data_IF_558842863750
#
_entry.id   IF_558842863750
#
_cell.length_a   1.000
_cell.length_b   1.000
_cell.length_c   1.000
_cell.angle_alpha   90.00
_cell.angle_beta   90.00
_cell.angle_gamma   90.00
#
_symmetry.space_group_name_H-M   'P 1'
#
loop_
_entity.id
_entity.type
_entity.pdbx_description
1 polymer ?
#
# COMPACT_ATOMS: atom_id res chain seq x y z
N UNK A 1 64.56 -15.49 8.33
CA UNK A 1 63.63 -16.24 9.38
C UNK A 1 62.76 -14.42 9.40
N UNK A 2 61.55 -14.22 8.64
CA UNK A 2 60.77 -12.99 8.12
C UNK A 2 59.62 -13.73 8.88
N UNK A 3 58.75 -12.47 9.41
CA UNK A 3 57.41 -12.41 9.20
C UNK A 3 56.32 -13.42 10.21
N UNK A 4 56.14 -12.98 11.22
CA UNK A 4 54.61 -12.98 11.56
C UNK A 4 53.92 -12.02 12.33
N UNK A 5 53.48 -11.50 10.86
CA UNK A 5 51.88 -10.62 11.20
C UNK A 5 50.71 -11.16 11.45
N UNK A 6 50.00 -11.41 12.58
CA UNK A 6 48.48 -12.35 12.28
C UNK A 6 47.80 -10.79 12.39
N UNK A 7 47.17 -11.00 11.52
CA UNK A 7 45.71 -10.12 11.03
C UNK A 7 44.41 -11.14 11.29
N UNK A 8 43.83 -10.21 12.13
CA UNK A 8 42.42 -10.78 12.60
C UNK A 8 41.42 -10.53 11.75
N UNK A 9 40.28 -11.25 10.68
CA UNK A 9 39.71 -11.26 10.59
C UNK A 9 38.44 -10.45 10.95
N UNK A 10 37.78 -9.37 10.15
CA UNK A 10 36.22 -9.23 9.87
C UNK A 10 35.90 -8.86 8.41
N UNK A 11 36.07 -9.89 7.65
CA UNK A 11 34.88 -9.77 6.49
C UNK A 11 33.68 -10.36 6.83
N UNK A 12 32.58 -9.08 7.30
CA UNK A 12 31.08 -8.91 7.08
C UNK A 12 30.71 -7.79 6.56
N UNK A 13 31.40 -7.79 5.50
CA UNK A 13 30.95 -6.28 4.28
C UNK A 13 29.23 -7.29 3.62
N UNK A 14 28.35 -6.86 4.15
CA UNK A 14 26.94 -6.77 3.49
C UNK A 14 27.14 -6.92 2.46
N UNK A 15 26.91 -8.55 2.10
CA UNK A 15 26.09 -9.69 0.96
C UNK A 15 24.59 -8.54 0.70
N UNK A 16 24.28 -7.22 0.20
CA UNK A 16 23.39 -6.70 -0.29
C UNK A 16 23.03 -7.11 -1.75
N UNK A 17 22.29 -8.28 -1.53
CA UNK A 17 21.70 -8.97 -3.15
C UNK A 17 21.64 -7.93 -3.78
N UNK A 18 21.79 -7.36 -5.10
CA UNK A 18 21.75 -6.60 -5.72
C UNK A 18 20.15 -6.30 -6.64
N UNK A 19 19.32 -6.03 -6.14
CA UNK A 19 17.38 -6.85 -6.58
C UNK A 19 17.71 -5.89 -7.83
N UNK A 20 17.24 -6.62 -8.77
CA UNK A 20 17.12 -6.58 -10.01
C UNK A 20 16.03 -5.96 -10.47
N UNK A 21 15.58 -4.68 -11.13
CA UNK A 21 13.90 -4.11 -11.21
C UNK A 21 13.91 -4.68 -12.68
N UNK A 22 12.61 -5.12 -12.92
CA UNK A 22 12.10 -4.73 -14.30
C UNK A 22 12.03 -3.34 -14.62
N UNK A 23 12.47 -3.07 -15.96
CA UNK A 23 11.93 -1.53 -16.72
C UNK A 23 10.58 -1.17 -16.89
N UNK A 24 9.85 -2.20 -17.24
CA UNK A 24 8.25 -1.70 -17.67
C UNK A 24 7.29 -2.00 -16.20
N UNK A 25 7.58 -2.73 -15.70
CA UNK A 25 6.42 -3.01 -14.60
C UNK A 25 7.07 -2.57 -12.87
N UNK A 26 8.55 -2.46 -12.87
CA UNK A 26 9.41 -2.36 -11.50
C UNK A 26 9.11 -3.70 -10.74
N UNK A 27 9.12 -4.65 -10.79
CA UNK A 27 8.90 -6.06 -9.85
C UNK A 27 10.11 -6.36 -10.07
N UNK A 28 11.09 -6.65 -9.15
CA UNK A 28 12.14 -6.57 -8.55
C UNK A 28 12.85 -8.35 -8.24
N UNK A 29 13.81 -8.63 -8.69
CA UNK A 29 14.40 -10.08 -9.00
C UNK A 29 15.54 -10.39 -8.12
N UNK A 30 15.55 -11.08 -7.54
CA UNK A 30 17.17 -12.00 -7.13
C UNK A 30 17.72 -11.94 -8.35
N UNK A 31 17.41 -12.35 -9.18
CA UNK A 31 18.57 -12.76 -10.55
C UNK A 31 18.25 -12.42 -11.75
N UNK A 32 18.89 -12.10 -12.77
CA UNK A 32 18.72 -11.82 -14.31
C UNK A 32 17.22 -13.20 -14.88
N UNK A 33 17.46 -13.97 -14.72
CA UNK A 33 16.60 -15.29 -15.02
C UNK A 33 15.12 -15.15 -14.29
N UNK A 34 15.11 -14.39 -13.36
CA UNK A 34 13.93 -14.06 -13.22
C UNK A 34 13.06 -13.24 -13.47
N UNK A 35 14.27 -12.21 -13.76
CA UNK A 35 13.54 -10.57 -15.13
C UNK A 35 13.23 -10.86 -16.21
N UNK A 36 14.40 -12.19 -16.88
CA UNK A 36 13.73 -12.76 -17.84
C UNK A 36 12.74 -13.60 -18.19
N UNK A 37 12.11 -14.52 -17.58
CA UNK A 37 10.88 -15.36 -17.34
C UNK A 37 10.35 -14.17 -17.25
N UNK A 38 9.94 -13.34 -16.77
CA UNK A 38 9.09 -12.42 -16.57
C UNK A 38 8.81 -11.51 -17.33
N UNK A 39 10.00 -11.03 -18.27
CA UNK A 39 9.72 -10.44 -19.46
C UNK A 39 9.08 -11.70 -20.49
N UNK A 40 9.28 -12.57 -20.86
CA UNK A 40 8.81 -13.91 -21.81
C UNK A 40 7.40 -14.28 -21.25
N UNK A 41 7.20 -14.18 -20.51
CA UNK A 41 6.11 -14.34 -20.21
C UNK A 41 4.89 -13.41 -20.39
N UNK A 42 5.17 -12.04 -20.66
CA UNK A 42 4.39 -10.80 -20.78
C UNK A 42 4.86 -9.70 -19.93
N UNK A 43 5.49 -9.00 -19.54
CA UNK A 43 5.09 -8.41 -18.63
C UNK A 43 4.14 -7.13 -19.41
N UNK A 44 3.40 -7.06 -18.29
CA UNK A 44 1.90 -6.51 -18.25
C UNK A 44 0.93 -7.15 -18.85
N UNK A 45 1.33 -8.62 -19.18
CA UNK A 45 0.18 -9.38 -19.44
C UNK A 45 -0.99 -10.07 -18.86
N UNK A 46 -1.75 -9.34 -17.91
CA UNK A 46 -3.04 -9.28 -17.64
C UNK A 46 -3.75 -8.03 -18.23
N UNK A 47 -4.40 -8.13 -19.27
CA UNK A 47 -5.62 -7.29 -19.81
C UNK A 47 -6.67 -7.87 -19.34
N UNK A 48 -6.75 -8.23 -18.28
CA UNK A 48 -7.77 -7.82 -17.30
C UNK A 48 -8.06 -6.54 -16.53
N UNK A 49 -9.14 -6.11 -17.03
CA UNK A 49 -9.53 -4.87 -16.06
C UNK A 49 -10.00 -5.60 -15.08
N UNK A 50 -8.98 -4.64 -13.78
CA UNK A 50 -8.92 -5.57 -12.62
C UNK A 50 -10.47 -5.03 -12.03
N UNK A 51 -10.61 -6.49 -11.48
CA UNK A 51 -11.99 -6.86 -11.26
C UNK A 51 -12.16 -6.32 -9.64
N UNK A 52 -13.44 -4.97 -9.34
CA UNK A 52 -13.51 -4.76 -8.09
C UNK A 52 -13.22 -5.86 -7.25
N UNK A 53 -12.25 -5.69 -6.20
CA UNK A 53 -11.99 -6.33 -5.27
C UNK A 53 -12.98 -6.26 -3.85
N UNK A 54 -12.97 -7.67 -3.48
CA UNK A 54 -14.21 -8.32 -2.39
C UNK A 54 -13.61 -8.19 -1.17
N UNK A 55 -14.47 -7.47 -0.24
CA UNK A 55 -13.81 -8.04 1.55
C UNK A 55 -12.75 -8.99 1.63
N UNK A 56 -13.11 -10.35 0.91
CA UNK A 56 -12.23 -11.15 1.46
C UNK A 56 -10.24 -11.22 0.29
N UNK A 57 -10.81 -10.67 -0.66
CA UNK A 57 -9.62 -10.57 -1.41
C UNK A 57 -8.74 -9.72 -0.84
N UNK A 58 -8.97 -8.41 -0.21
CA UNK A 58 -8.75 -7.53 0.64
C UNK A 58 -7.91 -8.28 1.51
N UNK A 59 -8.49 -8.98 2.71
CA UNK A 59 -8.26 -10.17 3.87
C UNK A 59 -6.89 -11.05 3.24
N UNK A 60 -7.38 -11.78 2.11
CA UNK A 60 -6.31 -12.58 1.62
C UNK A 60 -5.26 -12.12 1.06
N UNK A 61 -5.04 -10.76 0.63
CA UNK A 61 -3.83 -10.04 0.11
C UNK A 61 -2.85 -9.61 0.99
N UNK A 62 -3.73 -8.91 2.29
CA UNK A 62 -3.20 -8.41 3.63
C UNK A 62 -2.95 -9.04 5.11
N UNK A 63 -3.31 -11.04 4.74
CA UNK A 63 -3.02 -12.29 5.47
C UNK A 63 -1.69 -11.92 5.97
N UNK A 64 -1.65 -12.54 7.18
CA UNK A 64 -0.27 -12.13 8.59
C UNK A 64 0.32 -10.48 8.83
N UNK A 65 -0.48 -9.28 8.26
CA UNK A 65 -0.12 -8.09 8.45
C UNK A 65 -1.21 -7.61 9.76
N UNK A 66 -0.69 -7.09 10.75
CA UNK A 66 -1.62 -6.47 11.61
C UNK A 66 -2.92 -5.04 11.19
N UNK A 67 -3.83 -5.24 10.11
CA UNK A 67 -4.77 -5.03 9.32
C UNK A 67 -6.11 -5.47 9.98
N UNK A 68 -6.55 -4.48 10.33
CA UNK A 68 -8.51 -4.92 10.42
C UNK A 68 -9.20 -4.75 8.31
N UNK A 69 -9.66 -5.44 8.24
CA UNK A 69 -10.38 -5.01 7.06
C UNK A 69 -11.53 -5.09 7.05
N UNK A 70 -12.72 -4.03 7.46
CA UNK A 70 -14.00 -3.85 7.55
C UNK A 70 -15.03 -3.15 6.67
N UNK A 71 -16.65 -2.79 6.82
CA UNK A 71 -17.30 -2.11 6.47
C UNK A 71 -16.97 -0.77 7.07
N UNK A 72 -17.90 0.21 6.33
CA UNK A 72 -17.74 1.62 7.29
C UNK A 72 -18.36 1.42 8.87
N UNK A 73 -19.13 0.51 8.89
CA UNK A 73 -19.77 1.05 9.79
C UNK A 73 -19.72 0.04 10.94
N UNK A 74 -18.35 -1.00 11.29
CA UNK A 74 -17.84 -1.79 11.81
C UNK A 74 -16.19 -0.67 12.42
N UNK A 75 -15.97 0.45 11.38
CA UNK A 75 -14.74 1.32 11.68
C UNK A 75 -15.21 1.98 13.39
N UNK A 76 -14.19 1.56 14.28
CA UNK A 76 -14.62 1.96 15.86
C UNK A 76 -14.43 3.96 15.74
N UNK A 77 -14.96 4.49 16.24
CA UNK A 77 -15.26 6.04 16.60
C UNK A 77 -13.98 6.32 17.47
N UNK A 78 -13.03 5.27 18.07
CA UNK A 78 -11.96 5.42 19.04
C UNK A 78 -10.73 4.71 18.85
N UNK A 79 -9.47 4.63 18.63
CA UNK A 79 -8.61 3.87 18.47
C UNK A 79 -7.90 4.04 20.17
N UNK A 80 -7.94 3.29 20.95
CA UNK A 80 -7.15 3.31 22.02
C UNK A 80 -5.63 2.36 21.66
N UNK A 81 -5.57 1.27 21.07
CA UNK A 81 -4.04 0.29 20.93
C UNK A 81 -3.65 0.96 19.49
N UNK A 82 -2.54 1.72 19.69
CA UNK A 82 -1.92 1.82 18.23
C UNK A 82 -0.20 1.51 18.42
N UNK A 83 0.14 1.36 17.34
CA UNK A 83 -0.41 1.67 15.93
C UNK A 83 -1.65 0.50 15.32
N UNK A 84 -2.26 1.22 14.88
CA UNK A 84 -3.65 0.44 14.22
C UNK A 84 -3.97 0.36 12.68
N UNK A 85 -4.12 -0.08 12.03
CA UNK A 85 -4.53 0.20 10.45
C UNK A 85 -6.15 -0.09 10.20
N UNK A 86 -6.58 0.26 9.43
CA UNK A 86 -7.81 0.16 8.81
C UNK A 86 -8.18 -0.26 7.56
N UNK A 87 -8.58 -1.02 6.76
CA UNK A 87 -8.63 -0.99 5.92
C UNK A 87 -10.09 -1.30 5.08
N UNK A 88 -11.41 0.33 5.35
CA UNK A 88 -12.83 0.15 5.22
C UNK A 88 -13.35 0.13 3.83
N UNK A 89 -14.22 -0.75 3.40
CA UNK A 89 -15.26 -0.32 2.62
C UNK A 89 -15.77 1.09 2.66
N UNK A 90 -16.32 1.74 2.16
CA UNK A 90 -16.98 3.00 2.04
C UNK A 90 -18.19 2.56 2.54
N UNK A 91 -19.03 1.30 1.96
CA UNK A 91 -20.52 1.42 2.19
C UNK A 91 -20.46 0.55 3.42
N UNK A 92 -22.11 0.30 3.74
CA UNK A 92 -22.37 -0.52 4.87
C UNK A 92 -21.72 -1.88 4.70
N UNK A 93 -22.20 -2.50 6.13
CA UNK A 93 -21.72 -4.03 5.56
C UNK A 93 -22.35 -5.02 4.80
N UNK A 94 -23.73 -4.46 4.77
CA UNK A 94 -25.09 -5.22 3.73
C UNK A 94 -25.13 -4.49 2.42
N UNK A 95 -23.86 -4.15 1.80
CA UNK A 95 -23.88 -3.49 0.21
C UNK A 95 -22.67 -3.88 -0.44
N UNK A 96 -22.47 -4.17 -1.41
CA UNK A 96 -21.81 -4.55 -2.12
C UNK A 96 -20.08 -4.16 -2.40
N UNK A 97 -20.48 -3.08 -1.55
CA UNK A 97 -18.63 -1.87 -1.11
C UNK A 97 -18.57 -1.62 -2.84
N UNK A 98 -18.75 0.21 -2.54
CA UNK A 98 -18.41 0.71 -3.87
C UNK A 98 -16.74 1.81 -4.20
N UNK A 99 -15.82 1.61 -2.57
CA UNK A 99 -14.76 1.61 -2.63
C UNK A 99 -13.76 1.49 -1.79
N UNK A 100 -12.90 1.28 -1.42
CA UNK A 100 -11.75 0.96 -0.48
C UNK A 100 -10.85 2.31 -0.07
N UNK A 101 -10.72 2.56 1.06
CA UNK A 101 -9.98 3.63 2.12
C UNK A 101 -9.33 2.89 2.50
N UNK A 102 -7.89 3.56 3.30
CA UNK A 102 -7.43 3.01 4.64
C UNK A 102 -7.57 3.96 5.96
N UNK A 103 -7.27 3.72 6.81
CA UNK A 103 -7.26 4.73 7.86
C UNK A 103 -5.87 3.79 9.08
N UNK A 104 -4.79 5.02 9.15
CA UNK A 104 -4.19 4.26 9.69
C UNK A 104 -3.78 5.16 11.26
N UNK A 105 -3.50 5.03 12.50
CA UNK A 105 -3.18 5.46 13.56
C UNK A 105 -1.94 5.16 13.69
N UNK A 106 -0.68 6.09 13.78
CA UNK A 106 0.58 5.78 14.52
C UNK A 106 0.12 5.61 15.73
N UNK A 107 1.56 5.21 16.41
CA UNK A 107 2.40 5.07 17.03
C UNK A 107 1.90 6.22 18.08
N UNK A 108 2.82 7.45 17.34
CA UNK A 108 3.32 9.02 17.13
C UNK A 108 2.66 9.48 16.25
N UNK A 109 2.05 10.09 16.46
CA UNK A 109 1.72 11.30 15.10
C UNK A 109 -0.20 11.46 15.13
N UNK A 110 -0.28 12.57 14.09
CA UNK A 110 -1.92 12.34 13.29
C UNK A 110 -2.03 11.03 12.86
N UNK A 111 -3.52 10.93 12.94
CA UNK A 111 -4.12 9.81 12.26
C UNK A 111 -3.91 9.95 10.41
N UNK A 112 -3.63 9.18 9.97
CA UNK A 112 -3.90 9.13 8.22
C UNK A 112 -4.98 8.53 7.85
N UNK A 113 -5.55 9.10 7.04
CA UNK A 113 -6.83 9.00 6.18
C UNK A 113 -6.30 8.62 4.19
N UNK A 114 -6.24 7.02 4.04
CA UNK A 114 -5.87 7.22 2.67
C UNK A 114 -7.23 6.84 1.66
N UNK A 115 -6.83 7.59 0.44
CA UNK A 115 -7.68 7.69 -0.23
C UNK A 115 -7.14 8.19 -2.16
N UNK A 116 -6.79 7.02 -2.30
CA UNK A 116 -6.24 6.62 -3.80
C UNK A 116 -6.91 7.77 -4.68
N UNK A 117 -7.86 8.34 -4.84
CA UNK A 117 -8.76 9.53 -5.87
C UNK A 117 -8.63 10.68 -5.15
N UNK A 118 -7.44 10.86 -3.62
CA UNK A 118 -7.60 12.13 -3.16
C UNK A 118 -8.63 12.98 -2.82
N UNK A 119 -9.94 12.36 -2.02
CA UNK A 119 -11.02 12.49 -1.28
C UNK A 119 -10.88 13.14 0.01
N UNK A 120 -11.34 13.35 0.17
CA UNK A 120 -11.79 14.30 2.01
C UNK A 120 -12.56 12.91 2.48
N UNK A 121 -12.50 12.58 3.71
CA UNK A 121 -13.49 11.82 4.78
C UNK A 121 -14.54 12.12 4.48
N UNK A 122 -15.06 13.21 4.49
CA UNK A 122 -16.47 14.19 4.54
C UNK A 122 -16.56 13.47 2.87
N UNK A 123 -16.41 13.07 2.53
CA UNK A 123 -16.92 12.30 0.73
C UNK A 123 -17.75 11.22 0.92
N UNK A 124 -17.11 10.46 1.99
CA UNK A 124 -18.22 9.13 2.32
C UNK A 124 -18.87 9.58 3.46
N UNK A 125 -18.63 8.34 4.34
CA UNK A 125 -19.98 8.34 5.60
C UNK A 125 -19.40 9.67 6.45
N UNK A 126 -20.65 10.19 7.02
CA UNK A 126 -20.42 11.59 8.13
C UNK A 126 -19.51 11.35 8.88
N UNK A 127 -19.41 10.44 9.75
CA UNK A 127 -18.52 10.49 10.89
C UNK A 127 -16.93 9.75 10.41
N UNK A 128 -16.90 9.74 9.31
CA UNK A 128 -15.00 9.34 9.02
C UNK A 128 -14.36 10.13 9.20
N UNK A 129 -14.26 11.78 8.86
CA UNK A 129 -13.80 12.70 9.76
C UNK A 129 -14.29 12.74 11.48
N UNK A 130 -14.90 12.68 11.85
CA UNK A 130 -14.94 12.69 13.15
C UNK A 130 -13.98 11.71 13.69
N UNK A 131 -13.93 10.21 13.26
CA UNK A 131 -13.30 9.26 13.53
C UNK A 131 -11.69 9.35 13.41
N UNK A 132 -11.23 10.53 12.56
CA UNK A 132 -9.80 10.85 12.21
C UNK A 132 -9.87 12.10 13.67
N UNK A 133 -10.87 12.60 13.88
CA UNK A 133 -10.24 14.23 14.89
C UNK A 133 -10.39 13.57 16.51
N UNK A 134 -11.69 12.92 16.68
CA UNK A 134 -11.52 12.13 18.31
C UNK A 134 -10.16 11.44 18.41
N UNK A 135 -9.10 11.13 17.54
CA UNK A 135 -8.24 10.15 17.44
C UNK A 135 -7.10 11.44 16.83
N UNK A 136 -6.96 12.19 17.04
CA UNK A 136 -5.88 13.61 17.22
C UNK A 136 -6.64 14.67 16.66
N UNK A 137 -5.63 16.13 16.97
CA UNK A 137 -6.03 16.90 16.83
C UNK A 137 -5.80 17.67 15.60
N UNK A 138 -4.82 17.18 14.69
CA UNK A 138 -4.78 16.47 13.43
C UNK A 138 -5.00 15.24 12.84
N UNK A 139 -4.79 15.38 11.36
CA UNK A 139 -5.24 13.82 10.75
C UNK A 139 -4.59 14.42 9.20
N UNK A 140 -3.66 13.40 8.10
CA UNK A 140 -3.05 13.35 7.16
C UNK A 140 -4.11 12.45 6.23
N UNK A 141 -4.11 13.45 4.83
CA UNK A 141 -4.77 12.89 3.51
C UNK A 141 -3.99 12.99 2.89
N UNK A 142 -4.22 11.78 1.14
CA UNK A 142 -3.76 11.96 0.08
C UNK A 142 -4.04 13.00 -0.52
N UNK A 143 -3.15 14.49 -0.78
CA UNK A 143 -3.28 15.82 -1.43
C UNK A 143 -3.63 15.52 -2.72
N UNK A 144 -3.10 14.79 -3.56
CA UNK A 144 -3.45 14.72 -5.01
C UNK A 144 -3.96 12.90 -5.15
N UNK A 145 -5.05 12.79 -6.42
CA UNK A 145 -5.63 12.18 -7.16
C UNK A 145 -4.54 11.13 -7.70
N UNK A 146 -4.12 9.66 -7.13
CA UNK A 146 -2.89 8.83 -8.16
C UNK A 146 -3.93 7.69 -8.50
N UNK A 147 -5.55 7.72 -8.17
CA UNK A 147 -6.30 6.40 -9.41
C UNK A 147 -6.73 7.12 -10.49
N UNK A 148 -7.31 6.98 -11.54
CA UNK A 148 -8.14 6.90 -12.43
C UNK A 148 -9.80 7.03 -11.87
N UNK A 149 -10.40 7.98 -11.74
CA UNK A 149 -11.58 8.08 -11.24
C UNK A 149 -12.86 6.45 -12.37
N UNK A 150 -12.25 6.19 -12.96
CA UNK A 150 -13.23 4.80 -13.92
C UNK A 150 -12.32 3.27 -13.88
N UNK A 151 -11.53 3.72 -12.43
CA UNK A 151 -10.71 2.29 -12.37
C UNK A 151 -11.64 1.86 -10.99
N UNK A 152 -11.42 0.40 -10.91
CA UNK A 152 -11.76 -0.71 -9.94
C UNK A 152 -10.62 -1.16 -9.00
N UNK A 153 -9.40 -0.13 -8.77
CA UNK A 153 -7.71 -1.02 -8.04
C UNK A 153 -8.08 0.04 -6.93
N UNK A 154 -8.95 0.62 -6.81
CA UNK A 154 -8.63 1.21 -5.09
C UNK A 154 -8.33 0.20 -3.84
N UNK A 155 -8.68 -0.78 -3.87
CA UNK A 155 -8.34 -1.99 -3.39
C UNK A 155 -6.83 -2.42 -3.21
N UNK A 156 -6.60 -2.55 -4.60
CA UNK A 156 -4.82 -2.53 -4.32
C UNK A 156 -4.13 -1.65 -4.17
N UNK A 157 -4.82 -0.13 -4.31
CA UNK A 157 -4.29 1.17 -3.54
C UNK A 157 -3.79 0.84 -2.24
N UNK A 158 -4.77 0.50 -1.83
CA UNK A 158 -4.93 0.58 -0.30
C UNK A 158 -4.28 -0.81 0.72
N UNK A 159 -3.64 -1.58 -0.81
CA UNK A 159 -3.29 -3.28 -0.37
C UNK A 159 -1.65 -2.26 -0.65
N UNK A 160 -0.63 -1.69 -1.44
CA UNK A 160 0.56 -1.02 -1.55
C UNK A 160 0.79 -0.34 -0.40
N UNK A 161 -0.31 0.77 -0.21
CA UNK A 161 -0.19 1.59 0.94
C UNK A 161 -0.24 0.65 2.44
N UNK A 162 -0.72 -0.21 3.02
CA UNK A 162 -0.66 -0.52 4.13
C UNK A 162 0.47 -1.43 4.08
N UNK A 163 0.92 -2.83 2.86
CA UNK A 163 2.26 -2.97 3.22
C UNK A 163 3.16 -2.48 2.56
N UNK A 164 3.72 -0.98 2.34
CA UNK A 164 4.65 -0.18 2.80
C UNK A 164 4.67 0.41 3.99
N UNK A 165 3.13 0.47 4.77
CA UNK A 165 3.31 1.21 5.82
C UNK A 165 3.23 0.37 7.15
N UNK A 166 3.43 -0.56 7.43
CA UNK A 166 3.89 -2.14 7.96
C UNK A 166 5.46 -2.45 7.78
N UNK A 167 5.94 -1.65 6.59
CA UNK A 167 7.41 -1.76 6.58
C UNK A 167 8.26 -0.59 7.13
N UNK A 168 7.43 0.68 8.21
CA UNK A 168 7.78 1.83 8.35
C UNK A 168 8.14 3.35 7.64
N UNK A 169 7.48 2.97 6.17
CA UNK A 169 7.06 3.70 5.20
C UNK A 169 6.45 4.84 5.83
N UNK A 170 6.83 6.52 5.50
CA UNK A 170 5.19 7.22 5.66
C UNK A 170 4.77 7.42 4.83
N UNK A 171 3.45 7.76 5.05
CA UNK A 171 2.60 8.32 3.84
C UNK A 171 3.61 9.08 2.31
N UNK A 172 3.93 10.37 2.73
CA UNK A 172 3.89 10.68 2.00
C UNK A 172 5.05 10.12 1.29
N UNK A 173 5.77 9.64 1.27
CA UNK A 173 7.19 8.63 0.51
C UNK A 173 6.33 6.94 -0.02
N UNK A 174 5.48 6.74 0.81
CA UNK A 174 4.82 5.91 -0.26
C UNK A 174 3.52 6.57 -1.58
N UNK A 175 3.27 7.61 -1.16
CA UNK A 175 2.61 8.67 -2.45
C UNK A 175 3.25 8.85 -3.65
N UNK A 176 4.80 9.37 -2.84
CA UNK A 176 6.11 9.66 -4.28
C UNK A 176 6.45 8.81 -5.07
N UNK A 177 5.81 7.29 -4.92
CA UNK A 177 6.24 6.49 -5.51
C UNK A 177 5.12 6.45 -6.99
N UNK A 178 4.10 7.39 -7.10
CA UNK A 178 3.08 7.61 -7.68
C UNK A 178 3.26 8.67 -9.06
N UNK A 179 2.88 8.58 -10.04
CA UNK A 179 3.22 10.01 -11.06
C UNK A 179 1.59 11.02 -10.83
N UNK A 180 2.17 11.91 -10.45
CA UNK A 180 1.04 13.12 -10.58
C UNK A 180 0.10 13.04 -11.57
N UNK A 181 0.03 13.03 -12.68
CA UNK A 181 -0.31 13.36 -13.54
C UNK A 181 -0.67 11.71 -14.82
N UNK A 182 0.06 11.05 -14.67
CA UNK A 182 0.16 9.50 -15.33
C UNK A 182 -0.82 8.44 -14.65
N UNK A 183 -1.55 8.59 -14.48
CA UNK A 183 -3.03 8.02 -13.71
C UNK A 183 -2.96 6.53 -14.39
N UNK A 184 -3.03 6.65 -14.88
CA UNK A 184 -3.25 5.11 -16.30
C UNK A 184 -1.82 4.28 -15.71
N UNK A 185 -0.29 4.82 -15.73
CA UNK A 185 0.67 4.13 -15.12
C UNK A 185 0.56 3.88 -13.69
N UNK A 186 0.59 4.39 -12.97
CA UNK A 186 -0.29 4.43 -11.55
C UNK A 186 -0.74 2.70 -11.16
N UNK A 187 -1.79 2.97 -11.78
CA UNK A 187 -2.79 1.50 -12.00
C UNK A 187 -1.89 0.27 -12.94
N UNK A 188 -1.35 0.39 -13.65
CA UNK A 188 -0.59 -0.17 -14.68
C UNK A 188 0.50 -0.93 -13.72
N UNK A 189 0.78 -0.31 -12.76
CA UNK A 189 2.13 -0.61 -11.69
C UNK A 189 1.49 -1.64 -10.49
N UNK A 190 0.05 -0.95 -10.32
CA UNK A 190 -0.51 -1.84 -9.37
C UNK A 190 -0.84 -2.99 -9.63
N UNK A 191 -1.57 -3.21 -10.93
CA UNK A 191 -2.29 -4.27 -11.21
C UNK A 191 -0.85 -5.61 -12.15
N UNK A 192 -0.14 -5.46 -12.03
CA UNK A 192 1.42 -5.65 -12.13
C UNK A 192 1.97 -6.29 -11.02
N UNK A 193 1.89 -5.64 -9.87
CA UNK A 193 2.24 -6.36 -8.60
C UNK A 193 1.81 -7.32 -7.75
N UNK A 194 0.07 -6.88 -8.45
CA UNK A 194 -1.17 -7.46 -7.81
C UNK A 194 -2.07 -8.16 -8.51
N UNK A 195 -2.26 -8.48 -9.65
CA UNK A 195 -3.01 -8.91 -10.59
C UNK A 195 -2.62 -10.08 -11.11
#
# INVERSE_FOLDING_TARGET
MADETTDLSSDDAERREDLIACRDCGVVFAHLRGLEAHSQQGCGKKNGIALPMTGKDVEDALSGLPVTVCCAEDLPSYVSDRPRTFVVNTDNCDQKGSHWVAFHFPASGPPEFFDSLGRYPETYQRYFRNVLIVNGPEYCVVGNQIQPDDSNTCGLYCIYYVKLRCRGLEMKDIISTFSSTDLIKNDSKLVALFG
#
